data_IF_196673692711
#
_entry.id   IF_196673692711
#
_cell.length_a   1.000
_cell.length_b   1.000
_cell.length_c   1.000
_cell.angle_alpha   90.00
_cell.angle_beta   90.00
_cell.angle_gamma   90.00
#
_symmetry.space_group_name_H-M   'P 1'
#
loop_
_entity.id
_entity.type
_entity.pdbx_description
1 polymer ?
#
# COMPACT_ATOMS: atom_id res chain seq x y z
N UNK A 1 0.67 14.63 66.83
CA UNK A 1 -0.36 13.35 66.91
C UNK A 1 -0.49 12.34 65.51
N UNK A 2 -0.01 11.58 65.14
CA UNK A 2 -0.16 10.25 64.48
C UNK A 2 -0.66 10.52 62.66
N UNK A 3 0.49 10.08 62.04
CA UNK A 3 0.65 8.68 61.21
C UNK A 3 -0.57 8.47 60.63
N UNK A 4 -0.79 7.78 59.70
CA UNK A 4 -0.46 6.72 59.15
C UNK A 4 -0.33 6.47 57.15
N UNK A 5 0.70 5.77 56.95
CA UNK A 5 0.96 5.20 55.90
C UNK A 5 0.71 3.59 55.47
N UNK A 6 0.17 3.72 54.43
CA UNK A 6 -0.56 2.13 54.13
C UNK A 6 0.06 1.78 52.38
N UNK A 7 0.66 1.29 52.31
CA UNK A 7 0.63 0.14 51.74
C UNK A 7 0.33 -0.27 50.26
N UNK A 8 1.65 -0.72 49.37
CA UNK A 8 1.24 -1.57 47.94
C UNK A 8 0.85 -2.47 48.17
N UNK A 9 -0.21 -2.99 46.86
CA UNK A 9 -0.58 -4.82 46.52
C UNK A 9 -0.70 -4.78 45.45
N UNK A 10 0.76 -4.89 45.13
CA UNK A 10 0.61 -5.95 43.52
C UNK A 10 0.27 -7.00 43.74
N UNK A 11 -0.81 -7.30 42.71
CA UNK A 11 -1.76 -9.03 42.33
C UNK A 11 -0.48 -9.54 41.33
N UNK A 12 -0.19 -10.31 41.89
CA UNK A 12 0.68 -11.43 41.09
C UNK A 12 -0.80 -12.76 41.16
N UNK A 13 -0.76 -12.89 39.83
CA UNK A 13 -1.41 -14.05 39.19
C UNK A 13 -0.79 -15.51 39.86
N UNK A 14 -1.16 -16.49 40.18
CA UNK A 14 -0.91 -17.62 40.63
C UNK A 14 -0.56 -18.50 39.23
N UNK A 15 0.81 -18.93 39.06
CA UNK A 15 1.17 -19.86 37.48
C UNK A 15 0.86 -21.26 38.33
N UNK A 16 0.58 -22.10 37.68
CA UNK A 16 0.44 -23.51 37.94
C UNK A 16 1.54 -24.79 37.49
N UNK A 17 2.49 -24.48 38.44
CA UNK A 17 3.15 -25.80 37.98
C UNK A 17 2.54 -27.51 38.16
N UNK A 18 2.89 -28.09 37.59
CA UNK A 18 2.56 -29.56 37.56
C UNK A 18 3.26 -30.16 38.34
N UNK A 19 3.01 -30.83 39.70
CA UNK A 19 3.76 -31.54 40.51
C UNK A 19 3.50 -32.87 39.94
N UNK A 20 4.72 -34.13 39.41
CA UNK A 20 4.55 -35.41 39.08
C UNK A 20 4.44 -36.16 40.41
N UNK A 21 3.49 -36.60 41.10
CA UNK A 21 3.54 -37.27 41.82
C UNK A 21 3.41 -38.75 41.23
N UNK A 22 4.17 -39.95 41.28
CA UNK A 22 4.43 -41.13 41.32
C UNK A 22 3.50 -42.29 42.01
N UNK A 23 2.65 -43.17 41.72
CA UNK A 23 2.20 -43.86 41.79
C UNK A 23 1.71 -44.98 41.16
N UNK A 24 2.65 -46.30 41.67
CA UNK A 24 2.83 -47.32 40.84
C UNK A 24 1.13 -48.15 40.13
N UNK A 25 1.54 -48.64 39.17
CA UNK A 25 0.40 -49.80 38.61
C UNK A 25 0.82 -50.57 37.61
N UNK A 26 1.17 -51.67 37.71
CA UNK A 26 2.08 -52.81 37.38
C UNK A 26 0.87 -53.17 35.90
N UNK A 27 0.93 -53.54 34.12
CA UNK A 27 0.52 -54.49 33.85
C UNK A 27 0.99 -54.30 32.53
N UNK A 28 1.98 -55.14 32.16
CA UNK A 28 1.77 -56.02 30.84
C UNK A 28 2.63 -55.03 29.83
N UNK A 29 4.30 -56.05 29.57
CA UNK A 29 4.77 -55.59 28.27
C UNK A 29 4.48 -56.59 27.25
N UNK A 30 4.25 -55.28 25.91
CA UNK A 30 4.26 -55.52 24.81
C UNK A 30 5.29 -55.48 23.72
N UNK A 31 5.73 -56.42 23.08
CA UNK A 31 7.01 -56.00 22.66
C UNK A 31 6.99 -54.78 21.23
N UNK A 32 7.72 -54.22 21.26
CA UNK A 32 7.46 -52.80 20.28
C UNK A 32 9.03 -52.91 19.60
N UNK A 33 9.47 -53.15 18.92
CA UNK A 33 10.27 -53.43 17.81
C UNK A 33 9.83 -52.07 16.89
N UNK A 34 10.49 -51.06 17.20
CA UNK A 34 10.16 -49.46 16.66
C UNK A 34 10.88 -48.44 17.35
N UNK A 35 11.43 -47.64 16.30
CA UNK A 35 12.64 -46.60 17.16
C UNK A 35 11.16 -46.00 17.50
N UNK A 36 12.06 -45.33 18.89
CA UNK A 36 11.52 -45.00 19.53
C UNK A 36 10.92 -43.46 19.31
N UNK A 37 9.83 -42.57 19.02
CA UNK A 37 9.49 -41.68 18.48
C UNK A 37 9.44 -40.74 19.27
N UNK A 38 10.80 -39.98 20.02
CA UNK A 38 10.86 -38.86 21.02
C UNK A 38 10.17 -37.65 20.15
N UNK A 39 9.22 -37.59 21.43
CA UNK A 39 7.59 -36.78 21.11
C UNK A 39 7.86 -35.63 21.61
N UNK A 40 8.95 -35.00 21.84
CA UNK A 40 9.54 -33.68 22.77
C UNK A 40 10.04 -32.68 21.54
N UNK A 41 9.79 -33.54 20.20
CA UNK A 41 10.36 -31.69 18.80
C UNK A 41 9.17 -31.89 18.36
N UNK A 42 8.60 -30.39 17.53
CA UNK A 42 7.64 -30.39 16.90
C UNK A 42 8.05 -30.64 15.64
N UNK A 43 7.46 -31.58 15.28
CA UNK A 43 7.66 -32.06 13.77
C UNK A 43 7.90 -30.99 12.69
N UNK A 44 7.40 -30.21 12.75
CA UNK A 44 7.44 -28.82 12.03
C UNK A 44 8.68 -27.63 12.55
N UNK A 45 9.41 -28.21 13.12
CA UNK A 45 10.64 -27.16 12.77
C UNK A 45 11.45 -26.95 12.10
N UNK A 46 11.02 -26.92 10.81
CA UNK A 46 11.07 -26.27 9.22
C UNK A 46 10.80 -24.83 8.70
N UNK A 47 11.11 -23.94 9.76
CA UNK A 47 11.73 -22.83 9.34
C UNK A 47 12.20 -22.47 8.25
N UNK A 48 11.63 -22.43 6.79
CA UNK A 48 12.31 -22.38 5.66
C UNK A 48 11.55 -23.74 4.18
N UNK A 49 11.06 -24.45 4.81
CA UNK A 49 10.42 -25.29 3.87
C UNK A 49 9.43 -24.99 3.01
N UNK A 50 8.65 -24.05 3.53
CA UNK A 50 7.02 -23.72 2.87
C UNK A 50 7.72 -22.64 2.14
N UNK A 51 7.05 -22.87 0.71
CA UNK A 51 7.18 -22.50 -0.61
C UNK A 51 6.86 -20.72 -0.53
N UNK A 52 6.47 -20.43 0.00
CA UNK A 52 5.99 -18.84 0.29
C UNK A 52 7.52 -18.39 0.99
N UNK A 53 8.01 -19.23 1.86
CA UNK A 53 9.18 -18.53 2.43
C UNK A 53 10.38 -18.56 1.80
N UNK A 54 10.57 -19.74 0.75
CA UNK A 54 11.56 -19.93 -0.32
C UNK A 54 11.52 -19.10 -1.13
N UNK A 55 9.95 -18.78 -1.42
CA UNK A 55 9.78 -17.63 -2.44
C UNK A 55 10.63 -16.05 -1.98
N UNK A 56 10.48 -15.76 -0.83
CA UNK A 56 10.68 -14.39 -0.05
C UNK A 56 12.25 -14.46 0.29
N UNK A 57 12.87 -15.58 0.69
CA UNK A 57 14.45 -15.92 0.80
C UNK A 57 15.04 -15.44 -1.39
N UNK A 58 14.48 -15.86 -2.32
CA UNK A 58 14.72 -15.79 -4.04
C UNK A 58 14.60 -14.37 -4.25
N UNK A 59 13.72 -13.63 -3.22
CA UNK A 59 13.24 -12.04 -3.19
C UNK A 59 14.31 -11.25 -2.57
N UNK A 60 15.16 -11.96 -1.75
CA UNK A 60 16.24 -11.75 -0.91
C UNK A 60 17.73 -11.64 -1.62
N UNK A 61 17.71 -12.61 -1.88
CA UNK A 61 18.87 -13.28 -2.69
C UNK A 61 19.12 -12.52 -3.88
N UNK A 62 17.87 -12.24 -4.80
CA UNK A 62 18.06 -11.70 -5.94
C UNK A 62 17.99 -9.62 -5.76
N UNK A 63 17.26 -9.44 -4.58
CA UNK A 63 17.47 -8.24 -4.33
C UNK A 63 19.13 -7.44 -3.81
N UNK A 64 19.74 -8.91 -3.73
CA UNK A 64 21.54 -8.26 -3.20
C UNK A 64 22.23 -8.65 -4.08
N UNK A 65 21.74 -9.36 -5.31
CA UNK A 65 22.39 -9.42 -6.29
C UNK A 65 22.72 -8.31 -7.79
N UNK A 66 21.01 -7.70 -7.73
CA UNK A 66 20.98 -6.76 -8.81
C UNK A 66 21.05 -7.23 -10.21
N UNK A 67 21.18 -8.67 -10.32
CA UNK A 67 21.63 -8.98 -11.79
C UNK A 67 20.95 -9.91 -12.14
N UNK A 68 20.81 -10.47 -13.57
CA UNK A 68 20.48 -11.09 -14.38
C UNK A 68 20.83 -12.99 -13.72
N UNK A 69 20.06 -13.50 -12.73
CA UNK A 69 20.55 -14.81 -12.59
C UNK A 69 19.79 -16.51 -12.96
N UNK A 70 20.32 -16.93 -13.07
CA UNK A 70 19.80 -18.75 -14.12
C UNK A 70 18.87 -19.20 -12.84
N UNK A 71 17.95 -19.58 -13.30
CA UNK A 71 17.20 -20.61 -12.57
C UNK A 71 17.52 -21.34 -11.83
N UNK A 72 18.98 -21.99 -12.31
CA UNK A 72 19.55 -22.92 -11.37
C UNK A 72 20.25 -22.39 -10.10
N UNK A 73 21.16 -21.57 -10.40
CA UNK A 73 21.85 -21.00 -9.34
C UNK A 73 21.20 -20.11 -8.21
N UNK A 74 19.32 -20.09 -8.49
CA UNK A 74 18.57 -19.47 -7.44
C UNK A 74 17.93 -20.88 -6.65
N UNK A 75 17.88 -22.16 -7.46
CA UNK A 75 17.82 -23.58 -6.65
C UNK A 75 18.38 -23.78 -6.16
N UNK A 76 19.75 -23.67 -6.69
CA UNK A 76 21.11 -24.28 -5.54
C UNK A 76 21.06 -23.44 -4.20
N UNK A 77 20.95 -22.25 -4.35
CA UNK A 77 20.73 -21.18 -2.73
C UNK A 77 19.40 -21.18 -2.47
N UNK A 78 18.51 -22.70 -2.42
CA UNK A 78 17.68 -23.38 -1.87
C UNK A 78 17.55 -24.13 -0.98
N UNK A 79 18.37 -25.11 -1.74
CA UNK A 79 19.43 -26.30 -1.67
C UNK A 79 17.88 -27.03 -1.80
N UNK A 80 16.87 -26.54 -2.97
CA UNK A 80 15.84 -27.45 -3.55
C UNK A 80 16.25 -28.39 -4.83
N UNK A 81 16.35 -29.41 -5.26
CA UNK A 81 16.22 -30.35 -6.50
C UNK A 81 15.34 -29.59 -7.54
N UNK A 82 16.16 -29.64 -8.79
CA UNK A 82 15.24 -28.75 -9.76
C UNK A 82 14.40 -29.78 -10.48
N UNK A 83 14.73 -30.82 -10.11
CA UNK A 83 12.91 -31.95 -10.20
C UNK A 83 12.40 -32.25 -9.79
N UNK A 84 12.21 -31.27 -8.25
CA UNK A 84 11.34 -31.56 -7.23
C UNK A 84 10.02 -30.96 -7.67
N UNK A 85 8.49 -31.43 -6.66
CA UNK A 85 7.56 -30.40 -6.99
C UNK A 85 7.70 -28.65 -6.37
N UNK A 86 8.39 -28.50 -5.24
CA UNK A 86 8.68 -27.58 -5.17
C UNK A 86 9.20 -26.42 -5.89
N UNK A 87 10.31 -26.74 -6.67
CA UNK A 87 10.89 -26.25 -8.01
C UNK A 87 9.89 -25.56 -9.30
N UNK A 88 9.10 -26.77 -9.33
CA UNK A 88 7.97 -26.08 -10.32
C UNK A 88 6.90 -25.36 -9.52
N UNK A 89 6.74 -25.48 -8.36
CA UNK A 89 5.60 -24.26 -7.89
C UNK A 89 6.30 -23.15 -7.60
N UNK A 90 7.92 -22.92 -7.16
CA UNK A 90 8.25 -21.85 -7.26
C UNK A 90 8.31 -21.13 -8.54
N UNK A 91 8.92 -22.12 -9.49
CA UNK A 91 9.00 -20.94 -11.33
C UNK A 91 7.35 -20.23 -11.61
N UNK A 92 6.30 -21.57 -11.04
CA UNK A 92 4.94 -20.95 -10.93
C UNK A 92 4.33 -19.72 -10.25
N UNK A 93 5.00 -19.46 -9.12
CA UNK A 93 5.24 -18.24 -8.59
C UNK A 93 6.44 -16.97 -9.40
N UNK A 94 7.56 -17.39 -9.47
CA UNK A 94 8.16 -16.51 -10.08
C UNK A 94 7.60 -15.80 -11.39
N UNK A 95 6.83 -16.46 -11.76
CA UNK A 95 6.16 -16.27 -13.68
C UNK A 95 4.91 -15.84 -13.24
N UNK A 96 4.02 -15.71 -11.86
CA UNK A 96 2.87 -15.15 -11.85
C UNK A 96 3.03 -13.51 -12.13
N UNK A 97 1.58 -13.16 -13.21
CA UNK A 97 1.44 -11.86 -13.23
C UNK A 97 1.14 -10.81 -12.35
N UNK A 98 1.60 -11.17 -10.94
CA UNK A 98 0.89 -10.66 -9.58
C UNK A 98 1.81 -9.06 -9.73
N UNK A 99 1.31 -8.00 -9.17
CA UNK A 99 1.97 -6.60 -9.57
C UNK A 99 2.46 -6.69 -8.01
N UNK A 100 2.50 -7.53 -6.87
CA UNK A 100 2.88 -7.34 -5.80
C UNK A 100 4.40 -8.35 -5.99
N UNK A 101 4.48 -9.14 -6.98
CA UNK A 101 5.74 -10.09 -7.72
C UNK A 101 6.96 -9.24 -7.89
N UNK A 102 7.74 -9.01 -7.15
CA UNK A 102 9.33 -8.59 -7.38
C UNK A 102 10.33 -9.41 -8.04
N UNK A 103 10.18 -10.14 -8.81
CA UNK A 103 10.78 -10.71 -9.74
C UNK A 103 10.20 -10.44 -11.29
N UNK A 104 11.17 -10.57 -11.83
CA UNK A 104 11.21 -10.04 -13.43
C UNK A 104 11.76 -11.41 -13.56
N UNK A 105 10.94 -11.99 -14.83
CA UNK A 105 11.60 -13.16 -15.65
C UNK A 105 11.85 -12.87 -17.16
N UNK A 106 12.76 -13.17 -17.82
CA UNK A 106 12.78 -12.85 -19.39
C UNK A 106 12.59 -14.37 -20.09
N UNK A 107 11.37 -14.41 -20.47
CA UNK A 107 11.74 -15.05 -21.56
C UNK A 107 13.00 -15.65 -22.72
N UNK A 108 13.23 -14.77 -23.24
CA UNK A 108 14.35 -15.54 -23.91
C UNK A 108 15.53 -16.05 -23.51
N UNK A 109 16.35 -15.38 -22.33
CA UNK A 109 16.93 -15.83 -21.64
C UNK A 109 17.07 -16.67 -20.29
N UNK A 110 15.78 -17.16 -20.01
CA UNK A 110 15.26 -18.33 -19.22
C UNK A 110 16.07 -17.39 -17.47
N UNK A 111 16.33 -16.05 -17.77
CA UNK A 111 16.59 -15.63 -16.40
C UNK A 111 15.99 -14.96 -15.53
N UNK A 112 16.32 -14.66 -14.01
CA UNK A 112 15.58 -13.76 -13.28
C UNK A 112 16.06 -12.60 -13.01
N UNK A 113 15.06 -11.79 -12.05
CA UNK A 113 16.05 -10.76 -11.57
C UNK A 113 15.35 -10.30 -10.96
N UNK A 114 15.60 -9.14 -10.02
CA UNK A 114 14.86 -8.31 -8.69
C UNK A 114 14.52 -7.21 -9.61
N UNK A 115 12.56 -7.33 -9.50
CA UNK A 115 11.93 -6.01 -9.82
C UNK A 115 11.89 -5.16 -8.99
N UNK A 116 12.38 -3.77 -8.96
CA UNK A 116 12.25 -3.19 -8.14
C UNK A 116 10.70 -2.47 -8.13
N UNK A 117 10.52 -1.58 -7.04
CA UNK A 117 8.97 -1.09 -7.28
C UNK A 117 9.08 -0.44 -7.97
N UNK A 118 10.10 1.08 -8.26
CA UNK A 118 10.22 1.74 -9.32
C UNK A 118 11.80 1.42 -10.47
N UNK A 119 11.76 1.19 -11.18
CA UNK A 119 12.58 0.24 -12.45
C UNK A 119 13.75 1.75 -12.92
N UNK A 120 13.83 2.44 -11.95
CA UNK A 120 14.66 3.85 -12.10
C UNK A 120 16.38 3.47 -11.16
N UNK A 121 17.14 3.54 -11.97
CA UNK A 121 18.76 3.16 -11.37
C UNK A 121 19.77 4.79 -11.60
N UNK A 122 19.11 6.04 -12.21
CA UNK A 122 19.80 7.18 -12.51
C UNK A 122 19.07 8.10 -12.48
N UNK A 123 19.49 9.58 -12.21
CA UNK A 123 18.74 10.86 -12.43
C UNK A 123 18.01 11.07 -13.60
N UNK A 124 18.59 10.43 -14.59
CA UNK A 124 17.48 10.70 -15.41
C UNK A 124 16.40 9.89 -15.94
N UNK A 125 16.51 8.58 -15.79
CA UNK A 125 15.65 7.65 -15.94
C UNK A 125 14.77 8.29 -14.82
N UNK A 126 14.76 9.00 -13.47
CA UNK A 126 14.24 9.58 -12.39
C UNK A 126 13.35 10.73 -13.13
N UNK A 127 14.19 11.65 -13.85
CA UNK A 127 13.21 12.77 -14.57
C UNK A 127 12.31 12.12 -15.66
N UNK A 128 12.44 11.36 -16.38
CA UNK A 128 11.70 10.78 -17.33
C UNK A 128 10.79 10.29 -17.02
N UNK A 129 10.56 9.63 -15.91
CA UNK A 129 9.79 8.94 -15.57
C UNK A 129 8.47 9.94 -14.58
N UNK A 130 9.18 11.00 -13.74
CA UNK A 130 8.23 12.06 -13.53
C UNK A 130 8.07 12.98 -14.11
N UNK A 131 8.38 13.01 -15.47
CA UNK A 131 7.87 13.88 -16.78
C UNK A 131 6.54 13.13 -17.28
N UNK A 132 6.87 11.93 -17.58
CA UNK A 132 5.66 10.57 -17.96
C UNK A 132 4.46 10.94 -17.12
N UNK A 133 4.61 10.90 -16.03
CA UNK A 133 3.65 10.40 -14.79
C UNK A 133 2.16 11.53 -15.26
N UNK A 134 0.97 10.58 -15.28
CA UNK A 134 0.09 11.59 -15.57
C UNK A 134 -0.21 12.05 -14.35
N UNK A 135 -0.07 12.13 -13.11
CA UNK A 135 -0.39 12.51 -11.93
C UNK A 135 0.31 12.78 -11.63
N UNK A 136 0.51 14.31 -10.48
CA UNK A 136 1.80 15.21 -9.57
C UNK A 136 1.87 14.04 -8.53
N UNK A 137 2.23 12.86 -8.49
CA UNK A 137 2.27 12.08 -7.39
C UNK A 137 3.59 12.08 -6.60
N UNK A 138 3.99 12.36 -5.70
CA UNK A 138 5.54 12.25 -5.35
C UNK A 138 6.09 11.11 -4.65
N UNK A 139 7.44 11.00 -4.93
CA UNK A 139 7.75 9.61 -4.67
C UNK A 139 8.44 9.67 -3.87
N UNK A 140 8.68 8.09 -3.07
CA UNK A 140 9.55 8.07 -1.63
C UNK A 140 10.92 7.57 -2.16
N UNK A 141 11.71 7.94 -1.19
CA UNK A 141 13.32 8.18 -1.90
C UNK A 141 12.94 6.76 -0.83
N UNK A 142 12.76 6.13 0.11
CA UNK A 142 12.88 5.01 0.38
C UNK A 142 12.59 3.49 -0.31
N UNK A 143 11.86 4.03 -1.49
CA UNK A 143 11.13 3.11 -2.55
C UNK A 143 12.05 3.10 -3.50
N UNK A 144 13.08 4.18 -3.94
CA UNK A 144 13.97 4.75 -5.10
C UNK A 144 15.02 3.94 -4.27
N UNK A 145 15.21 3.65 -2.98
CA UNK A 145 16.53 3.37 -2.70
C UNK A 145 16.75 1.32 -2.79
N UNK A 146 15.30 1.18 -3.14
CA UNK A 146 15.37 -0.33 -3.72
C UNK A 146 15.47 -0.91 -5.22
N UNK A 147 15.56 0.03 -5.83
CA UNK A 147 16.18 -0.16 -7.27
C UNK A 147 17.68 0.60 -7.25
N UNK A 148 17.53 1.51 -6.59
CA UNK A 148 18.95 2.69 -6.63
C UNK A 148 19.27 2.82 -5.59
N UNK A 149 20.43 2.21 -4.94
CA UNK A 149 21.46 2.60 -3.76
C UNK A 149 21.71 3.85 -3.12
N UNK A 150 22.57 4.13 -4.62
CA UNK A 150 23.16 5.75 -4.30
C UNK A 150 21.93 7.01 -4.66
N UNK A 151 20.74 6.68 -4.50
CA UNK A 151 19.52 7.34 -4.93
C UNK A 151 19.56 9.19 -3.80
N UNK A 152 19.78 8.96 -2.34
CA UNK A 152 19.90 9.85 -1.54
C UNK A 152 20.78 10.96 -2.20
N UNK A 153 21.89 10.48 -2.16
CA UNK A 153 23.05 11.21 -2.92
C UNK A 153 22.73 12.42 -3.95
N UNK A 154 22.79 11.45 -4.94
CA UNK A 154 21.97 11.77 -6.52
C UNK A 154 21.07 12.78 -6.46
N UNK A 155 19.82 12.36 -5.64
CA UNK A 155 18.64 13.52 -5.72
C UNK A 155 19.38 14.85 -4.97
N UNK A 156 19.89 14.79 -3.51
CA UNK A 156 20.65 16.26 -3.12
C UNK A 156 21.30 16.83 -4.31
N UNK A 157 22.11 16.25 -5.09
CA UNK A 157 22.85 16.87 -6.53
C UNK A 157 21.47 17.47 -6.92
N UNK A 158 20.55 16.74 -7.73
CA UNK A 158 19.52 16.83 -8.48
C UNK A 158 19.12 18.08 -7.88
N UNK A 159 18.64 18.03 -6.37
CA UNK A 159 17.94 19.72 -5.46
C UNK A 159 18.77 20.33 -5.53
N UNK A 160 20.11 20.31 -5.65
CA UNK A 160 21.22 21.59 -5.25
C UNK A 160 20.95 22.20 -7.37
N UNK A 161 20.64 21.64 -8.01
CA UNK A 161 20.64 21.87 -9.61
C UNK A 161 18.87 22.96 -9.76
N UNK A 162 18.07 22.36 -8.83
CA UNK A 162 17.25 22.67 -9.00
C UNK A 162 16.03 22.19 -9.61
N UNK A 163 16.49 20.66 -10.25
CA UNK A 163 16.02 19.80 -11.12
C UNK A 163 14.67 18.93 -10.42
N UNK A 164 14.44 19.03 -9.35
CA UNK A 164 13.88 18.63 -8.56
C UNK A 164 13.61 18.66 -7.42
N UNK A 165 12.03 18.71 -6.96
CA UNK A 165 11.33 18.99 -5.61
C UNK A 165 11.48 18.52 -4.49
N UNK A 166 12.76 18.51 -3.47
CA UNK A 166 12.39 17.10 -2.15
C UNK A 166 11.99 18.10 -0.72
N UNK A 167 11.34 17.42 -0.68
CA UNK A 167 10.78 17.17 0.88
C UNK A 167 11.59 17.16 1.99
N UNK A 168 11.80 16.97 2.96
CA UNK A 168 12.98 16.48 3.85
C UNK A 168 12.06 16.40 5.23
N UNK A 169 12.69 15.43 5.83
CA UNK A 169 12.01 15.00 7.08
C UNK A 169 12.55 16.04 8.34
N UNK A 170 11.38 16.39 9.19
CA UNK A 170 12.10 17.44 9.60
C UNK A 170 13.06 17.65 11.01
N UNK A 171 13.22 16.34 11.04
CA UNK A 171 14.24 15.80 12.76
C UNK A 171 15.27 15.52 11.85
N UNK A 172 15.52 14.77 10.95
CA UNK A 172 17.06 13.93 10.99
C UNK A 172 17.38 14.97 8.96
N UNK A 173 16.87 15.56 8.46
CA UNK A 173 16.86 16.30 7.55
C UNK A 173 16.96 15.30 6.44
N UNK A 174 16.46 14.12 6.47
CA UNK A 174 16.42 12.86 4.96
C UNK A 174 15.47 13.55 4.41
N UNK A 175 15.92 13.31 2.79
CA UNK A 175 15.21 13.52 2.09
C UNK A 175 13.91 12.37 1.92
N UNK A 176 12.93 12.94 1.92
CA UNK A 176 11.51 12.07 2.10
C UNK A 176 11.25 11.85 1.18
N UNK A 177 10.26 12.77 0.06
CA UNK A 177 9.65 12.56 -0.96
C UNK A 177 10.47 13.43 -2.44
N UNK A 178 10.09 13.09 -3.33
CA UNK A 178 10.44 13.62 -4.53
C UNK A 178 9.26 13.79 -5.69
N UNK A 179 9.69 15.46 -6.08
CA UNK A 179 9.13 15.52 -7.33
C UNK A 179 9.31 16.46 -8.24
N UNK A 180 8.80 16.73 -9.47
CA UNK A 180 9.23 17.43 -10.57
C UNK A 180 9.48 18.66 -10.61
N UNK A 181 10.61 19.03 -10.63
CA UNK A 181 10.68 20.51 -10.84
C UNK A 181 11.23 21.23 -12.26
N UNK A 182 10.75 22.22 -12.17
CA UNK A 182 11.02 22.58 -14.10
C UNK A 182 11.80 24.13 -13.83
N UNK A 183 13.23 24.19 -13.81
CA UNK A 183 14.03 25.16 -13.77
C UNK A 183 13.85 26.12 -14.46
N UNK A 184 13.13 25.93 -15.46
CA UNK A 184 12.61 27.06 -16.87
C UNK A 184 11.92 27.84 -16.14
N UNK A 185 10.96 27.28 -14.96
CA UNK A 185 9.38 28.00 -14.43
C UNK A 185 10.22 28.74 -13.07
N UNK A 186 11.48 28.74 -12.80
CA UNK A 186 11.69 29.04 -11.83
C UNK A 186 12.00 30.80 -11.35
N UNK A 187 11.35 32.01 -11.36
CA UNK A 187 11.90 33.23 -11.42
C UNK A 187 12.92 33.74 -9.76
N UNK A 188 13.36 33.97 -9.82
CA UNK A 188 14.21 34.15 -8.39
C UNK A 188 13.56 35.75 -7.84
N UNK A 189 13.31 35.97 -7.03
CA UNK A 189 12.78 37.02 -6.00
C UNK A 189 13.32 37.38 -4.98
N UNK A 190 13.72 38.77 -4.85
CA UNK A 190 14.40 39.38 -3.78
C UNK A 190 13.71 38.97 -2.52
N UNK A 191 14.55 38.90 -1.30
CA UNK A 191 14.13 38.11 0.19
C UNK A 191 13.19 39.52 0.50
N UNK A 192 13.34 40.80 0.42
CA UNK A 192 12.71 41.74 0.46
C UNK A 192 11.44 41.87 -0.09
N UNK A 193 11.16 41.71 -1.09
CA UNK A 193 10.01 41.13 -1.61
C UNK A 193 9.12 40.41 -1.41
N UNK A 194 9.98 38.83 -1.19
CA UNK A 194 9.02 37.52 -0.43
C UNK A 194 8.63 38.08 0.73
N UNK A 195 9.62 38.84 1.85
CA UNK A 195 9.28 38.97 3.12
C UNK A 195 7.50 40.18 3.05
N UNK A 196 7.97 41.17 2.65
CA UNK A 196 6.84 42.26 1.91
C UNK A 196 5.99 41.41 1.85
N UNK A 197 5.54 40.43 0.75
CA UNK A 197 4.37 39.57 0.55
C UNK A 197 4.02 38.62 1.38
N UNK A 198 4.79 37.93 1.67
CA UNK A 198 4.05 37.12 3.24
C UNK A 198 3.71 38.19 4.83
N UNK A 199 4.16 39.30 4.21
CA UNK A 199 3.80 40.37 5.43
C UNK A 199 1.99 40.60 5.41
N UNK A 200 1.37 40.47 4.28
CA UNK A 200 0.17 41.13 3.59
C UNK A 200 -0.87 39.80 3.99
N UNK A 201 -1.87 40.26 5.37
CA UNK A 201 -2.70 40.27 5.70
C UNK A 201 -3.93 39.94 4.92
N UNK A 202 -4.28 38.87 4.53
CA UNK A 202 -5.66 38.40 3.59
C UNK A 202 -6.69 38.67 4.67
N UNK A 203 -8.07 39.37 4.29
CA UNK A 203 -9.40 39.04 4.64
C UNK A 203 -9.77 38.01 5.27
N UNK A 204 -9.65 37.56 6.31
CA UNK A 204 -10.68 36.43 6.39
C UNK A 204 -12.09 35.87 6.10
N UNK A 205 -12.73 36.82 5.42
CA UNK A 205 -14.34 36.66 4.97
C UNK A 205 -14.13 37.26 3.49
N UNK A 206 -14.42 36.04 2.82
CA UNK A 206 -13.89 36.05 1.20
C UNK A 206 -14.67 37.11 0.32
N UNK A 207 -16.16 37.91 1.05
CA UNK A 207 -16.69 38.92 0.64
C UNK A 207 -16.28 39.99 1.01
N UNK A 208 -15.28 40.34 2.09
CA UNK A 208 -14.85 41.40 2.61
C UNK A 208 -13.28 41.41 1.32
N UNK A 209 -12.86 40.41 0.97
CA UNK A 209 -11.77 40.33 0.34
C UNK A 209 -11.81 41.14 -1.59
N UNK A 210 -13.44 40.24 -1.51
CA UNK A 210 -14.26 40.64 -2.85
C UNK A 210 -14.94 42.33 -3.08
N UNK A 211 -15.08 42.70 -2.32
CA UNK A 211 -15.36 44.26 -2.10
C UNK A 211 -14.21 44.85 -1.91
N UNK A 212 -13.27 44.54 -1.59
CA UNK A 212 -12.01 45.42 -1.34
C UNK A 212 -11.35 44.86 -2.91
N UNK A 213 -11.21 43.93 -3.55
CA UNK A 213 -10.60 43.93 -4.92
C UNK A 213 -11.33 45.07 -5.79
N UNK A 214 -13.39 45.16 -5.47
CA UNK A 214 -14.13 46.01 -6.48
C UNK A 214 -13.60 47.15 -6.49
N UNK A 215 -13.40 47.88 -4.95
CA UNK A 215 -12.46 49.13 -4.45
C UNK A 215 -11.60 49.15 -4.98
N UNK A 216 -10.17 48.08 -5.57
CA UNK A 216 -9.25 48.70 -6.33
C UNK A 216 -9.43 48.38 -7.75
N UNK A 217 -10.74 47.68 -8.38
CA UNK A 217 -10.98 47.90 -9.67
C UNK A 217 -10.77 46.90 -10.58
N UNK A 218 -10.25 45.88 -9.45
CA UNK A 218 -10.09 44.84 -9.65
C UNK A 218 -10.99 43.45 -9.85
N UNK A 219 -11.45 42.65 -10.79
CA UNK A 219 -12.41 41.99 -11.29
C UNK A 219 -12.00 40.64 -10.16
N UNK A 220 -12.92 40.30 -9.37
CA UNK A 220 -13.32 39.15 -8.41
C UNK A 220 -13.12 38.03 -9.71
N UNK A 221 -12.04 36.99 -9.92
CA UNK A 221 -12.79 35.60 -10.37
C UNK A 221 -13.30 34.82 -9.12
N UNK A 222 -13.96 35.31 -8.11
CA UNK A 222 -14.94 34.33 -7.42
C UNK A 222 -16.15 34.77 -7.97
N UNK A 223 -16.60 34.57 -9.04
CA UNK A 223 -17.85 34.54 -9.47
C UNK A 223 -18.51 34.08 -8.13
N UNK A 224 -19.42 34.20 -7.52
CA UNK A 224 -20.41 33.79 -6.73
C UNK A 224 -20.56 32.37 -7.73
N UNK A 225 -20.71 31.23 -7.02
CA UNK A 225 -21.35 29.71 -7.83
C UNK A 225 -22.86 30.39 -7.77
N UNK A 226 -23.40 30.61 -8.50
CA UNK A 226 -24.96 30.94 -8.61
C UNK A 226 -25.41 29.72 -8.13
N UNK A 227 -26.15 29.33 -6.58
CA UNK A 227 -26.71 27.79 -7.55
C UNK A 227 -27.49 27.55 -8.21
N UNK A 228 -26.88 26.73 -9.34
CA UNK A 228 -27.70 26.70 -10.53
C UNK A 228 -29.00 25.84 -10.17
N UNK A 229 -30.42 26.56 -10.24
CA UNK A 229 -31.14 26.34 -9.72
C UNK A 229 -31.57 25.00 -10.69
N UNK A 230 -30.75 23.67 -10.61
CA UNK A 230 -31.58 22.58 -11.25
C UNK A 230 -33.06 22.76 -11.00
N UNK A 231 -33.82 23.43 -11.54
CA UNK A 231 -35.49 23.16 -11.68
C UNK A 231 -34.94 21.63 -11.55
N UNK A 232 -36.17 21.10 -10.73
CA UNK A 232 -35.92 19.76 -10.42
C UNK A 232 -36.34 19.03 -11.54
N UNK A 233 -35.47 18.24 -12.58
CA UNK A 233 -36.10 17.28 -13.76
C UNK A 233 -36.64 16.91 -13.15
N UNK A 234 -38.05 17.36 -14.16
CA UNK A 234 -39.43 16.73 -13.88
C UNK A 234 -39.36 15.12 -14.31
N UNK A 235 -39.33 14.57 -12.97
CA UNK A 235 -38.94 12.72 -13.20
C UNK A 235 -40.59 12.31 -14.24
N UNK A 236 -40.24 12.19 -15.52
CA UNK A 236 -41.54 11.66 -16.30
C UNK A 236 -42.03 10.40 -15.54
N UNK A 237 -42.92 10.50 -15.43
CA UNK A 237 -43.40 9.18 -14.36
C UNK A 237 -43.40 8.23 -15.77
N UNK A 238 -42.50 6.78 -15.42
CA UNK A 238 -42.67 5.98 -16.28
C UNK A 238 -44.28 5.47 -16.26
N UNK A 239 -44.95 5.51 -17.58
CA UNK A 239 -46.00 4.91 -17.47
C UNK A 239 -46.37 3.47 -17.08
N UNK A 240 -47.44 3.59 -16.38
CA UNK A 240 -47.30 1.90 -16.11
C UNK A 240 -47.42 1.31 -16.78
N UNK A 241 -47.01 0.16 -17.12
CA UNK A 241 -46.81 -0.41 -17.98
C UNK A 241 -47.67 -1.76 -17.83
N UNK A 242 -49.18 -1.18 -18.03
CA UNK A 242 -50.04 -2.35 -18.66
C UNK A 242 -49.71 -3.53 -19.29
N UNK A 243 -49.71 -4.93 -18.60
CA UNK A 243 -49.54 -6.32 -18.97
C UNK A 243 -47.99 -6.50 -18.70
N UNK A 244 -47.56 -7.08 -17.73
CA UNK A 244 -46.95 -8.51 -17.53
C UNK A 244 -47.68 -9.54 -17.92
N UNK A 245 -46.60 -10.51 -18.99
CA UNK A 245 -47.63 -11.90 -19.52
C UNK A 245 -48.40 -12.42 -18.21
N UNK A 246 -49.38 -12.75 -18.48
CA UNK A 246 -50.16 -13.37 -17.05
C UNK A 246 -50.04 -14.87 -17.39
N UNK A 247 -50.12 -15.63 -17.17
CA UNK A 247 -49.57 -16.93 -17.47
C UNK A 247 -50.95 -17.72 -16.39
N UNK A 248 -51.63 -17.17 -15.54
CA UNK A 248 -52.55 -17.88 -14.87
C UNK A 248 -53.99 -16.82 -15.14
N UNK A 249 -54.33 -17.45 -16.48
CA UNK A 249 -55.72 -16.87 -16.88
C UNK A 249 -57.28 -17.12 -15.55
N UNK A 250 -56.79 -18.02 -15.12
CA UNK A 250 -58.21 -18.58 -13.88
C UNK A 250 -58.64 -17.59 -12.71
N UNK A 251 -57.14 -16.76 -12.22
CA UNK A 251 -57.04 -15.75 -11.56
C UNK A 251 -57.29 -14.38 -12.16
N UNK A 252 -57.85 -13.90 -13.26
CA UNK A 252 -58.37 -12.44 -14.35
C UNK A 252 -58.99 -11.97 -13.61
N UNK A 253 -60.26 -13.23 -12.36
CA UNK A 253 -61.16 -11.75 -12.71
C UNK A 253 -60.89 -11.55 -11.09
N UNK A 254 -60.06 -11.64 -10.31
CA UNK A 254 -60.02 -11.44 -9.07
C UNK A 254 -59.06 -10.24 -8.95
N UNK A 255 -58.11 -10.45 -9.71
CA UNK A 255 -57.01 -9.32 -9.71
C UNK A 255 -57.13 -7.92 -11.03
N UNK A 256 -58.66 -7.59 -11.18
CA UNK A 256 -58.84 -6.54 -11.46
C UNK A 256 -59.30 -5.21 -10.64
N UNK A 257 -58.22 -4.55 -10.60
CA UNK A 257 -57.79 -3.64 -10.05
C UNK A 257 -59.38 -2.38 -10.18
N UNK A 258 -60.17 -2.30 -9.22
CA UNK A 258 -61.36 -1.43 -9.83
C UNK A 258 -61.00 0.02 -8.30
N UNK A 259 -59.86 0.38 -8.14
CA UNK A 259 -59.54 1.21 -7.43
C UNK A 259 -60.04 2.79 -8.12
N UNK A 260 -60.49 2.75 -9.05
CA UNK A 260 -61.03 4.21 -10.00
C UNK A 260 -62.34 4.83 -9.99
N UNK A 261 -62.93 3.46 -9.07
CA UNK A 261 -64.56 3.30 -9.04
C UNK A 261 -65.22 3.86 -7.83
N UNK A 262 -64.22 4.17 -7.26
CA UNK A 262 -64.27 4.69 -5.59
C UNK A 262 -65.05 6.30 -5.83
N UNK A 263 -66.05 6.83 -5.29
CA UNK A 263 -66.48 8.29 -5.55
C UNK A 263 -66.01 8.47 -4.00
#
# INVERSE_FOLDING_TARGET
MSSLKATTAKLSAPSPTPSFSSNGGSKRKRPEDGPATVYSQPRETGTGSHILTQFTYTIDHLRGHQRWVKLQDILDYLNVATNSTEARQLVQLYRSPNPTNRIEYNRKTDMYRYKPKYDIRNAAQLKGYLQNQQSAAGLSVKELKDGWANASEAIVELEKKKEVLVTHHKKDNVVKTVWLNDPSLMHPMDDEFQNAWHTIQLPANSEDLRNKLLSAGLKPCSAPKKPMDSKPKEKKRKAPRRGGKQTNTHMASILKDFSHLRK
#
